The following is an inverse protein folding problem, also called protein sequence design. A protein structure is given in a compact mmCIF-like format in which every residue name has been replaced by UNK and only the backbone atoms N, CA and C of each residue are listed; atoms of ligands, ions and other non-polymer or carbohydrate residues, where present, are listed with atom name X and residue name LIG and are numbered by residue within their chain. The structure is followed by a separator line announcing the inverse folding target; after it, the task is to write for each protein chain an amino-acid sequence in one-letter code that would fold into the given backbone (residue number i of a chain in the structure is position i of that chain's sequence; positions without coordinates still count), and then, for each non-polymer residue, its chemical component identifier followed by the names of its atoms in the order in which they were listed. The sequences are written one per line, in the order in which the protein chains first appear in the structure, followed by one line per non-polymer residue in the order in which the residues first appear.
data_IF_681855861586
#
_entry.id   IF_681855861586
#
_cell.length_a   1.000
_cell.length_b   1.000
_cell.length_c   1.000
_cell.angle_alpha   90.00
_cell.angle_beta   90.00
_cell.angle_gamma   90.00
#
_symmetry.space_group_name_H-M   'P 1'
#
loop_
_entity.id
_entity.type
_entity.pdbx_description
1 polymer ?
#
# COMPACT_ATOMS: atom_id res chain seq x y z
N UNK A 1 4.88 -15.41 4.92
CA UNK A 1 5.60 -15.85 4.51
C UNK A 1 5.80 -15.62 3.15
N UNK A 2 6.88 -15.06 2.26
CA UNK A 2 6.80 -15.05 1.21
C UNK A 2 7.18 -16.41 -0.13
N UNK A 3 6.91 -16.40 -1.14
CA UNK A 3 7.75 -17.61 -2.02
C UNK A 3 8.56 -17.87 -1.76
N UNK A 4 9.52 -17.79 -1.44
CA UNK A 4 11.36 -17.98 -1.27
C UNK A 4 11.42 -19.23 0.31
N UNK A 5 9.66 -18.91 1.04
CA UNK A 5 10.24 -19.67 2.47
C UNK A 5 10.77 -18.65 3.57
N UNK A 6 10.92 -17.31 3.35
CA UNK A 6 11.18 -16.19 4.40
C UNK A 6 9.99 -15.44 4.90
N UNK A 7 10.33 -14.54 5.98
CA UNK A 7 9.42 -14.28 6.79
C UNK A 7 9.67 -13.05 6.23
N UNK A 8 8.85 -11.99 5.80
CA UNK A 8 8.87 -10.52 5.17
C UNK A 8 8.04 -9.75 6.40
N UNK A 9 9.14 -8.14 6.42
CA UNK A 9 8.56 -7.28 7.40
C UNK A 9 9.09 -5.79 7.19
N UNK A 10 8.42 -5.10 7.23
CA UNK A 10 8.59 -3.50 6.97
C UNK A 10 9.19 -3.32 8.27
N UNK A 11 10.23 -2.29 8.27
CA UNK A 11 10.66 -1.43 9.11
C UNK A 11 10.77 0.02 8.32
N UNK A 12 9.67 0.85 8.97
CA UNK A 12 9.12 2.68 8.55
C UNK A 12 10.65 3.23 9.05
N UNK A 13 9.89 3.96 8.11
CA UNK A 13 11.11 5.77 8.71
C UNK A 13 10.91 6.05 10.16
N UNK A 14 11.88 6.38 10.91
CA UNK A 14 11.65 6.85 12.28
C UNK A 14 11.04 8.06 12.74
N UNK A 15 10.63 8.83 11.39
CA UNK A 15 9.85 10.07 11.17
C UNK A 15 9.12 10.34 10.02
N UNK A 16 9.08 11.64 10.03
CA UNK A 16 7.78 12.21 8.64
C UNK A 16 9.31 12.32 7.20
N UNK A 17 10.28 12.42 7.63
CA UNK A 17 10.90 12.78 6.81
C UNK A 17 12.94 13.02 7.23
N UNK A 18 13.27 11.89 7.49
CA UNK A 18 14.67 11.58 7.75
C UNK A 18 15.29 10.77 7.22
N UNK A 19 16.63 10.93 7.38
CA UNK A 19 18.01 10.32 6.49
C UNK A 19 17.52 9.10 7.13
N UNK A 20 17.16 7.99 6.76
CA UNK A 20 16.98 6.55 7.21
C UNK A 20 18.36 5.35 7.82
N UNK A 21 18.59 5.18 8.98
CA UNK A 21 19.56 4.22 9.34
C UNK A 21 19.57 3.11 8.60
N UNK A 22 20.31 2.18 9.22
CA UNK A 22 20.32 0.50 8.36
C UNK A 22 19.11 -0.20 9.03
N UNK A 23 18.38 -0.85 8.19
CA UNK A 23 17.42 -1.53 7.48
C UNK A 23 15.94 -0.47 7.98
N UNK A 24 16.32 0.65 8.45
CA UNK A 24 14.89 1.33 8.44
C UNK A 24 14.83 2.33 7.20
N UNK A 25 13.10 2.40 7.11
CA UNK A 25 12.31 2.90 5.62
C UNK A 25 12.88 1.74 4.53
N UNK A 26 12.81 1.03 4.62
CA UNK A 26 12.82 -0.44 3.76
C UNK A 26 11.89 -1.91 4.02
N UNK A 27 11.83 -3.04 3.14
CA UNK A 27 11.61 -4.35 3.38
C UNK A 27 12.11 -5.15 3.41
N UNK A 28 12.34 -5.37 4.69
CA UNK A 28 13.73 -6.69 5.24
C UNK A 28 12.40 -8.27 5.13
N UNK A 29 13.58 -8.93 5.19
CA UNK A 29 13.17 -10.83 5.10
C UNK A 29 14.60 -11.23 5.75
N UNK A 30 13.65 -12.41 6.70
CA UNK A 30 14.69 -13.27 7.66
C UNK A 30 14.49 -14.26 7.37
N UNK A 31 14.99 -15.36 7.10
CA UNK A 31 15.10 -17.46 7.22
C UNK A 31 14.58 -17.71 8.65
N UNK A 32 13.72 -18.00 8.58
CA UNK A 32 12.89 -18.85 9.43
C UNK A 32 13.95 -19.76 10.35
N UNK A 33 14.55 -20.64 9.40
CA UNK A 33 15.89 -21.64 9.78
C UNK A 33 17.21 -20.95 10.70
N UNK A 34 17.68 -20.02 10.45
CA UNK A 34 18.69 -19.44 10.20
C UNK A 34 18.70 -18.25 11.28
N UNK A 35 17.75 -17.30 11.12
CA UNK A 35 17.53 -16.27 12.04
C UNK A 35 18.27 -15.37 11.11
N UNK A 36 18.93 -15.46 9.95
CA UNK A 36 19.70 -14.54 9.08
C UNK A 36 18.34 -13.21 8.55
N UNK A 37 19.19 -12.16 8.78
CA UNK A 37 18.30 -10.82 8.04
C UNK A 37 18.91 -10.31 6.99
N UNK A 38 17.74 -10.08 5.78
CA UNK A 38 18.63 -9.69 4.56
C UNK A 38 17.85 -8.19 4.41
N UNK A 39 18.21 -6.87 4.35
CA UNK A 39 17.49 -6.43 3.50
C UNK A 39 16.54 -5.90 2.11
N UNK A 40 15.53 -6.61 1.66
CA UNK A 40 15.13 -7.11 0.17
C UNK A 40 14.64 -5.56 -0.76
N UNK A 41 14.25 -4.58 0.08
CA UNK A 41 13.59 -3.85 -0.70
C UNK A 41 14.47 -2.28 0.18
N UNK A 42 14.88 -0.98 -0.13
CA UNK A 42 15.28 0.47 0.10
C UNK A 42 14.26 1.58 -0.45
N UNK A 43 14.24 2.51 0.42
CA UNK A 43 13.66 3.52 -0.02
C UNK A 43 11.80 3.71 0.01
N UNK A 44 11.71 3.20 1.09
CA UNK A 44 10.38 2.81 1.37
C UNK A 44 9.72 3.18 2.64
N UNK A 45 9.32 4.64 2.46
CA UNK A 45 8.86 5.34 3.83
C UNK A 45 8.34 4.46 4.90
N UNK A 46 6.95 4.28 4.52
CA UNK A 46 6.26 3.23 5.17
C UNK A 46 5.39 2.18 4.40
N UNK A 47 5.33 0.80 4.86
CA UNK A 47 4.60 0.05 4.24
C UNK A 47 3.98 -0.83 5.42
N UNK A 48 2.44 -1.10 4.97
CA UNK A 48 1.86 -2.13 6.00
C UNK A 48 1.08 -2.96 5.56
N UNK A 49 0.72 -2.67 3.98
CA UNK A 49 -0.18 -3.77 3.26
C UNK A 49 1.34 -4.57 2.42
N UNK A 50 1.27 -5.64 2.28
CA UNK A 50 2.19 -5.93 1.20
C UNK A 50 1.27 -7.53 0.45
N UNK A 51 1.60 -8.17 -0.40
CA UNK A 51 1.14 -9.29 -0.95
C UNK A 51 1.53 -9.63 -1.93
N UNK A 52 1.94 -11.36 -2.37
CA UNK A 52 2.75 -11.50 -3.82
C UNK A 52 1.85 -11.63 -5.15
N UNK A 53 2.16 -11.44 -5.84
CA UNK A 53 1.24 -11.45 -7.32
C UNK A 53 1.12 -13.25 -7.44
N UNK A 54 0.08 -13.31 -7.55
CA UNK A 54 -0.53 -15.22 -7.59
C UNK A 54 0.23 -15.82 -8.75
N UNK A 55 0.68 -15.42 -9.72
CA UNK A 55 1.39 -15.71 -11.13
C UNK A 55 2.65 -15.11 -11.51
N UNK A 56 3.23 -13.93 -11.33
CA UNK A 56 4.75 -13.76 -11.28
C UNK A 56 5.36 -13.65 -10.28
N UNK A 57 4.90 -13.68 -8.93
CA UNK A 57 5.47 -14.12 -7.58
C UNK A 57 6.33 -12.65 -7.24
N UNK A 58 6.00 -11.69 -7.67
CA UNK A 58 6.91 -10.32 -7.46
C UNK A 58 6.13 -9.83 -6.02
N UNK A 59 6.66 -9.21 -5.20
CA UNK A 59 6.21 -8.73 -4.31
C UNK A 59 5.49 -7.81 -4.44
N UNK A 60 3.87 -6.98 -4.32
CA UNK A 60 3.78 -5.92 -4.09
C UNK A 60 3.82 -5.20 -3.03
N UNK A 61 3.57 -3.59 -2.59
CA UNK A 61 3.08 -3.29 -1.55
C UNK A 61 2.67 -1.74 -1.67
N UNK A 62 2.01 -1.32 -0.53
CA UNK A 62 1.43 -0.27 -0.42
C UNK A 62 2.40 0.96 0.14
N UNK A 63 2.64 2.00 0.15
CA UNK A 63 3.54 3.06 0.81
C UNK A 63 3.05 4.49 1.16
N UNK A 64 3.16 4.76 2.52
CA UNK A 64 2.79 5.82 2.58
C UNK A 64 3.93 7.50 2.66
N UNK A 65 3.55 8.06 1.80
CA UNK A 65 4.17 9.40 1.39
C UNK A 65 4.30 10.16 3.10
N UNK A 66 5.45 11.37 2.73
CA UNK A 66 5.46 12.51 3.79
C UNK A 66 4.70 13.18 3.62
N UNK A 67 3.76 13.69 5.06
CA UNK A 67 2.93 14.16 5.38
C UNK A 67 3.77 16.22 5.29
N UNK A 68 2.97 17.13 5.37
CA UNK A 68 2.82 18.38 5.14
C UNK A 68 3.55 19.04 4.27
N UNK A 69 3.49 18.65 3.00
CA UNK A 69 3.77 19.15 1.87
C UNK A 69 2.79 20.10 1.52
N UNK A 70 1.69 19.37 0.91
CA UNK A 70 -0.20 19.85 0.95
C UNK A 70 -0.97 19.06 0.64
N UNK A 71 -2.15 19.61 0.46
CA UNK A 71 -3.20 18.56 0.65
C UNK A 71 -3.15 17.67 -0.78
N UNK A 72 -2.82 17.91 -1.67
CA UNK A 72 -3.01 17.47 -3.13
C UNK A 72 -0.94 16.33 -3.47
N UNK A 73 -0.01 16.82 -2.47
CA UNK A 73 0.62 16.41 -2.55
C UNK A 73 1.93 16.06 -1.14
N UNK A 74 2.32 14.73 -1.48
CA UNK A 74 2.70 13.80 -2.08
C UNK A 74 2.10 12.50 -2.47
N UNK A 75 1.75 12.24 -3.15
CA UNK A 75 0.64 10.91 -3.29
C UNK A 75 1.34 9.70 -2.57
N UNK A 76 0.34 8.82 -1.87
CA UNK A 76 0.86 7.65 -1.60
C UNK A 76 1.05 6.18 -2.35
N UNK A 77 1.37 5.68 -2.47
CA UNK A 77 1.67 4.95 -3.54
C UNK A 77 1.53 3.14 -3.65
N UNK A 78 1.78 2.84 -4.39
CA UNK A 78 1.64 1.14 -4.81
C UNK A 78 2.91 1.00 -5.62
N UNK A 79 3.43 -0.13 -5.33
CA UNK A 79 4.91 -0.32 -5.19
C UNK A 79 5.00 -1.75 -6.05
N UNK A 80 5.95 -2.34 -7.08
CA UNK A 80 6.06 -3.75 -6.93
C UNK A 80 7.56 -3.66 -7.40
N UNK A 81 8.11 -4.81 -6.56
CA UNK A 81 9.63 -4.94 -6.09
C UNK A 81 9.78 -6.34 -7.02
N UNK A 82 9.94 -6.83 -8.18
CA UNK A 82 10.30 -7.53 -9.07
C UNK A 82 11.61 -8.69 -8.58
N UNK A 83 12.49 -7.81 -7.84
CA UNK A 83 14.06 -8.23 -7.43
C UNK A 83 13.62 -7.62 -6.50
N UNK A 84 15.01 -8.04 -5.72
CA UNK A 84 15.47 -7.99 -4.79
C UNK A 84 17.05 -6.82 -5.04
N UNK A 85 16.94 -5.46 -3.91
CA UNK A 85 17.62 -4.66 -3.81
C UNK A 85 17.27 -3.34 -5.07
N UNK A 86 16.00 -3.41 -5.51
CA UNK A 86 14.99 -2.19 -5.71
C UNK A 86 15.28 -1.39 -4.74
N UNK A 87 14.91 0.05 -5.37
CA UNK A 87 15.22 1.55 -4.00
C UNK A 87 14.12 2.03 -4.42
N UNK A 88 12.85 2.59 -3.73
CA UNK A 88 11.93 3.15 -4.42
C UNK A 88 11.79 4.61 -3.84
N UNK A 89 13.09 5.35 -3.72
CA UNK A 89 13.76 6.53 -3.51
C UNK A 89 13.28 7.64 -2.25
N UNK A 90 12.66 6.96 -1.27
CA UNK A 90 12.82 7.90 -0.11
C UNK A 90 14.10 7.80 0.75
N UNK A 91 14.36 9.18 1.31
CA UNK A 91 13.88 10.32 1.53
C UNK A 91 13.45 11.33 0.42
N UNK A 92 14.95 10.93 -0.63
CA UNK A 92 14.62 11.59 -1.86
C UNK A 92 13.87 12.21 -2.53
N UNK A 93 13.18 11.10 -3.21
CA UNK A 93 12.22 11.12 -4.10
C UNK A 93 10.87 10.54 -3.53
N UNK A 94 9.60 11.24 -3.90
CA UNK A 94 8.84 10.43 -3.54
C UNK A 94 7.71 10.57 -4.71
N UNK A 95 6.25 9.55 -4.99
CA UNK A 95 5.67 9.32 -5.70
C UNK A 95 6.64 8.64 -7.07
N UNK A 96 7.62 8.36 -7.21
CA UNK A 96 8.54 8.65 -8.82
C UNK A 96 8.73 9.96 -9.43
N UNK A 97 8.07 11.03 -9.20
CA UNK A 97 8.36 11.91 -9.83
C UNK A 97 8.24 13.70 -9.00
N UNK A 98 8.31 13.52 -7.96
CA UNK A 98 8.13 14.49 -6.92
C UNK A 98 9.57 14.49 -6.09
N UNK A 99 10.69 15.32 -6.40
CA UNK A 99 11.71 15.36 -5.44
C UNK A 99 11.52 15.90 -4.02
N UNK A 100 12.03 15.12 -3.18
CA UNK A 100 12.05 16.42 -2.15
C UNK A 100 12.34 17.37 -1.45
N UNK A 101 11.43 18.50 -1.14
CA UNK A 101 12.16 19.41 -0.66
C UNK A 101 13.09 20.23 0.09
N UNK A 102 13.52 19.33 1.20
CA UNK A 102 14.73 19.03 1.60
C UNK A 102 15.49 18.33 1.48
N UNK A 103 15.62 17.02 0.96
CA UNK A 103 16.20 15.98 0.80
C UNK A 103 16.80 15.74 -1.04
N UNK A 104 15.75 16.28 -1.68
CA UNK A 104 15.84 15.78 -3.25
C UNK A 104 16.59 16.71 -3.75
N UNK A 105 17.48 17.78 -3.15
CA UNK A 105 18.09 18.62 -3.57
C UNK A 105 19.60 18.56 -4.59
N UNK A 106 19.75 18.13 -5.86
CA UNK A 106 20.98 17.60 -6.78
C UNK A 106 20.68 15.83 -6.87
N UNK A 107 19.30 15.40 -6.66
CA UNK A 107 18.58 14.32 -7.07
C UNK A 107 17.74 14.19 -7.96
N UNK A 108 17.56 13.45 -8.88
CA UNK A 108 16.98 12.78 -9.55
C UNK A 108 15.93 11.89 -9.54
N UNK A 109 14.61 11.67 -9.55
CA UNK A 109 13.83 10.72 -9.28
C UNK A 109 13.92 9.65 -10.29
N UNK A 110 14.66 9.69 -11.60
CA UNK A 110 15.04 8.78 -12.57
C UNK A 110 15.96 7.78 -11.96
N UNK A 111 16.90 8.20 -10.63
CA UNK A 111 17.99 7.46 -10.28
C UNK A 111 17.32 6.34 -9.09
N UNK A 112 15.95 6.17 -9.51
CA UNK A 112 14.69 5.13 -8.00
C UNK A 112 14.18 4.75 -9.10
N UNK A 113 13.31 3.49 -8.62
CA UNK A 113 12.09 2.29 -9.29
C UNK A 113 11.26 3.30 -8.91
N UNK A 114 10.34 3.22 -10.17
CA UNK A 114 9.34 4.29 -10.05
C UNK A 114 8.29 3.45 -9.89
N UNK A 115 6.71 3.82 -8.49
CA UNK A 115 5.93 2.95 -8.26
C UNK A 115 5.11 2.65 -9.70
N UNK A 116 4.28 1.16 -9.31
CA UNK A 116 3.20 1.09 -10.38
C UNK A 116 2.16 1.82 -10.30
N UNK A 117 1.66 2.38 -9.55
CA UNK A 117 0.11 3.60 -9.34
C UNK A 117 0.66 4.72 -7.98
N UNK A 118 0.51 5.91 -8.27
CA UNK A 118 -0.02 6.91 -7.49
C UNK A 118 -1.44 6.67 -6.89
N UNK A 119 -2.01 6.23 -5.51
CA UNK A 119 -3.08 5.56 -5.21
C UNK A 119 -4.17 7.36 -4.65
N UNK A 120 -3.34 8.33 -4.60
CA UNK A 120 -3.87 9.27 -3.96
C UNK A 120 -3.35 10.04 -2.84
N UNK A 121 -3.43 11.55 -2.52
CA UNK A 121 -2.38 12.09 -1.57
C UNK A 121 -2.78 11.70 -0.18
N UNK A 122 -2.28 11.40 0.85
CA UNK A 122 -2.48 10.98 2.23
C UNK A 122 -3.76 10.38 2.50
N UNK A 123 -3.93 9.57 1.99
CA UNK A 123 -5.24 8.40 1.63
C UNK A 123 -4.63 6.82 2.62
N UNK A 124 -3.29 6.94 3.39
CA UNK A 124 -3.06 6.03 3.71
C UNK A 124 -3.26 4.77 3.27
N UNK A 125 -3.03 4.07 2.80
CA UNK A 125 -3.11 2.43 1.93
C UNK A 125 -2.23 1.87 2.70
N UNK A 126 -3.52 0.72 3.34
CA UNK A 126 -2.84 -0.17 4.52
C UNK A 126 -2.42 -1.33 3.92
N UNK A 127 -3.47 -2.77 4.91
CA UNK A 127 -3.91 -3.83 4.21
C UNK A 127 -4.16 -4.01 2.83
N UNK A 128 -3.39 -5.06 2.34
CA UNK A 128 -3.74 -5.27 0.64
C UNK A 128 -3.62 -7.04 0.08
N UNK A 129 -4.54 -7.64 -0.40
CA UNK A 129 -4.56 -8.68 -0.89
C UNK A 129 -4.42 -9.33 -2.10
N UNK A 130 -3.88 -9.84 -3.05
CA UNK A 130 -4.60 -10.44 -4.40
C UNK A 130 -5.35 -11.35 -3.82
N UNK A 131 -6.45 -11.43 -4.88
CA UNK A 131 -7.47 -12.69 -5.03
C UNK A 131 -7.56 -13.38 -5.65
N UNK A 132 -7.47 -14.50 -5.33
CA UNK A 132 -7.26 -15.84 -5.76
C UNK A 132 -8.26 -16.71 -5.99
N UNK A 133 -9.43 -16.32 -5.23
CA UNK A 133 -11.17 -17.11 -4.57
C UNK A 133 -11.94 -17.13 -6.16
N UNK A 134 -12.70 -17.73 -5.91
CA UNK A 134 -13.88 -18.27 -7.12
C UNK A 134 -15.40 -17.64 -6.56
N UNK A 135 -15.90 -16.80 -5.56
CA UNK A 135 -16.91 -16.60 -5.33
C UNK A 135 -17.19 -15.30 -6.05
N UNK A 136 -16.25 -14.50 -5.65
CA UNK A 136 -16.53 -13.12 -7.19
C UNK A 136 -16.31 -13.67 -8.58
N UNK A 137 -17.14 -13.09 -9.42
CA UNK A 137 -17.01 -13.01 -10.93
C UNK A 137 -15.74 -13.07 -11.41
N UNK A 138 -14.68 -13.65 -12.02
CA UNK A 138 -13.90 -14.37 -12.82
C UNK A 138 -12.94 -13.02 -12.87
N UNK A 139 -13.37 -11.86 -13.17
CA UNK A 139 -12.21 -10.64 -13.49
C UNK A 139 -11.87 -10.32 -12.32
N UNK A 140 -12.12 -10.84 -11.51
CA UNK A 140 -11.79 -10.34 -9.89
C UNK A 140 -10.52 -10.91 -9.88
N UNK A 141 -10.20 -12.07 -10.20
CA UNK A 141 -8.97 -12.80 -10.03
C UNK A 141 -7.90 -12.20 -10.38
N UNK A 142 -6.53 -12.39 -9.63
CA UNK A 142 -5.55 -11.98 -9.70
C UNK A 142 -6.02 -10.30 -9.48
N UNK A 143 -6.99 -9.58 -9.25
CA UNK A 143 -6.78 -8.41 -8.91
C UNK A 143 -6.68 -8.24 -7.31
N UNK A 144 -6.11 -6.98 -7.09
CA UNK A 144 -5.84 -6.24 -5.67
C UNK A 144 -6.61 -5.88 -4.85
N UNK A 145 -6.85 -5.90 -4.10
CA UNK A 145 -7.89 -5.17 -3.21
C UNK A 145 -7.12 -4.62 -1.44
N UNK A 146 -7.48 -3.07 -1.92
CA UNK A 146 -6.49 -2.09 -0.66
C UNK A 146 -7.40 -1.63 -0.27
N UNK A 147 -7.09 -1.47 1.35
CA UNK A 147 -8.06 -0.55 2.41
C UNK A 147 -7.32 0.46 2.36
N UNK A 148 -8.05 1.87 2.07
CA UNK A 148 -7.85 3.07 2.32
C UNK A 148 -8.08 3.55 3.58
N UNK A 149 -7.22 3.16 4.49
CA UNK A 149 -7.77 4.00 5.47
C UNK A 149 -8.46 5.51 5.58
N UNK A 150 -7.50 6.60 4.73
CA UNK A 150 -8.54 7.18 4.97
C UNK A 150 -7.35 8.44 5.25
N UNK A 151 -7.42 9.89 4.83
CA UNK A 151 -6.81 10.96 5.36
C UNK A 151 -7.06 11.73 6.42
N UNK A 152 -6.05 11.95 7.42
CA UNK A 152 -6.25 13.05 8.25
C UNK A 152 -5.75 14.00 8.15
N UNK A 153 -4.62 14.50 7.72
CA UNK A 153 -3.96 15.68 7.09
C UNK A 153 -4.39 16.64 6.26
N UNK A 154 -5.75 16.27 5.18
CA UNK A 154 -6.37 17.16 4.68
C UNK A 154 -6.91 18.13 4.91
N UNK A 155 -7.24 18.77 3.96
CA UNK A 155 -8.48 20.17 4.59
C UNK A 155 -9.93 19.24 3.65
N UNK A 156 -9.64 18.77 2.58
CA UNK A 156 -10.48 17.76 2.05
C UNK A 156 -10.83 16.55 2.27
N UNK A 157 -11.43 15.74 3.40
CA UNK A 157 -10.65 13.89 3.42
C UNK A 157 -11.00 13.44 2.24
N UNK A 158 -10.13 12.40 2.32
CA UNK A 158 -10.67 11.35 1.02
C UNK A 158 -9.75 9.73 1.27
N UNK A 159 -10.27 8.84 0.49
CA UNK A 159 -9.81 7.38 1.22
C UNK A 159 -11.09 6.98 1.91
N UNK A 160 -11.35 6.48 2.95
CA UNK A 160 -11.74 5.45 3.74
C UNK A 160 -13.28 4.93 3.37
N UNK A 161 -12.23 4.14 2.19
CA UNK A 161 -12.92 2.85 1.54
C UNK A 161 -11.82 1.28 1.07
N UNK A 162 -12.33 0.51 0.45
CA UNK A 162 -11.67 -0.90 -0.39
C UNK A 162 -12.05 -0.43 -1.28
N UNK A 163 -10.79 -0.18 -2.27
CA UNK A 163 -10.55 -0.31 -3.62
C UNK A 163 -9.66 -1.45 -4.25
N UNK A 164 -10.68 -1.75 -5.44
CA UNK A 164 -10.44 -3.01 -6.43
C UNK A 164 -9.07 -2.37 -7.25
N UNK A 165 -7.84 -3.16 -7.40
CA UNK A 165 -6.60 -2.50 -8.28
C UNK A 165 -6.42 -3.84 -9.03
N UNK A 166 -6.93 -3.42 -10.54
CA UNK A 166 -6.39 -4.85 -11.83
C UNK A 166 -5.11 -4.36 -12.68
N UNK A 167 -3.93 -4.67 -12.61
CA UNK A 167 -2.77 -4.39 -13.36
C UNK A 167 -3.11 -5.10 -14.79
N UNK A 168 -2.89 -4.74 -15.96
CA UNK A 168 -3.26 -5.57 -17.13
C UNK A 168 -2.17 -6.21 -17.55
N UNK A 169 -1.85 -6.71 -18.62
CA UNK A 169 -0.94 -7.70 -18.93
C UNK A 169 0.45 -6.13 -19.69
N UNK A 170 -0.29 -5.20 -19.93
CA UNK A 170 0.81 -3.95 -19.71
C UNK A 170 2.03 -3.44 -19.17
N UNK A 171 1.17 -3.84 -17.45
CA UNK A 171 1.68 -3.37 -16.33
C UNK A 171 0.28 -1.90 -15.69
N UNK A 172 -0.46 -1.61 -16.63
CA UNK A 172 -1.18 -0.23 -16.49
C UNK A 172 -2.03 -0.35 -15.48
N UNK A 173 -2.14 0.23 -14.36
CA UNK A 173 -2.78 -0.02 -13.46
C UNK A 173 -4.58 0.60 -13.37
N UNK A 174 -5.24 0.12 -12.81
CA UNK A 174 -7.01 0.52 -12.92
C UNK A 174 -7.52 0.82 -11.44
N UNK A 175 -7.65 1.44 -10.99
CA UNK A 175 -8.28 1.52 -9.58
C UNK A 175 -10.21 1.72 -9.87
N UNK A 176 -11.04 0.72 -9.05
CA UNK A 176 -12.39 0.60 -8.87
C UNK A 176 -12.85 0.62 -7.30
N UNK A 177 -13.69 1.58 -7.28
CA UNK A 177 -14.51 1.55 -5.62
C UNK A 177 -14.67 -0.01 -5.88
N UNK A 178 -15.07 -0.67 -4.55
CA UNK A 178 -15.19 -1.71 -4.54
C UNK A 178 -15.88 -1.87 -2.85
N UNK A 179 -15.78 -1.45 -1.88
CA UNK A 179 -16.12 -1.12 -0.86
C UNK A 179 -16.41 0.57 -0.23
N UNK A 180 -17.43 0.82 -0.40
CA UNK A 180 -17.33 2.60 -0.26
C UNK A 180 -18.77 3.07 0.73
N UNK A 181 -18.53 4.20 0.96
CA UNK A 181 -19.77 4.96 2.03
C UNK A 181 -19.29 5.17 3.89
N UNK A 182 -17.85 4.68 3.68
CA UNK A 182 -17.78 5.14 4.92
C UNK A 182 -17.21 6.59 5.35
N UNK A 183 -16.88 7.85 4.06
CA UNK A 183 -16.88 9.25 4.17
C UNK A 183 -18.05 9.23 3.63
N UNK A 184 -18.37 10.19 4.98
CA UNK A 184 -20.01 10.58 5.02
C UNK A 184 -20.05 11.94 5.12
N UNK A 185 -19.09 12.74 5.23
CA UNK A 185 -18.66 14.20 4.80
C UNK A 185 -17.26 14.53 5.04
N UNK A 186 -16.69 14.98 4.08
CA UNK A 186 -15.54 15.20 3.54
C UNK A 186 -14.85 16.41 4.57
N UNK A 187 -15.01 17.14 4.57
CA UNK A 187 -15.25 18.69 5.37
C UNK A 187 -15.92 18.41 6.81
N UNK A 188 -16.11 16.93 7.37
CA UNK A 188 -17.30 17.13 9.09
C UNK A 188 -15.91 17.12 9.78
N UNK A 189 -16.43 16.75 11.07
CA UNK A 189 -15.84 16.16 12.35
C UNK A 189 -16.86 15.34 13.23
N UNK A 190 -16.45 14.07 13.35
CA UNK A 190 -15.67 13.70 12.35
C UNK A 190 -16.21 13.14 10.91
N UNK A 191 -15.58 12.90 9.93
CA UNK A 191 -15.87 13.12 8.24
C UNK A 191 -15.96 11.75 7.72
N UNK A 192 -16.28 10.52 8.24
CA UNK A 192 -16.32 9.22 8.30
C UNK A 192 -17.28 8.64 9.43
N UNK A 193 -17.70 7.20 8.83
CA UNK A 193 -18.26 6.71 10.38
C UNK A 193 -17.59 4.87 10.29
N UNK A 194 -16.01 4.76 9.63
CA UNK A 194 -15.81 3.85 9.63
C UNK A 194 -14.34 4.03 8.63
N UNK A 195 -13.18 3.13 9.08
CA UNK A 195 -12.09 3.09 8.55
C UNK A 195 -11.21 2.02 8.32
N UNK A 196 -11.55 1.39 7.32
CA UNK A 196 -10.51 0.13 6.72
C UNK A 196 -9.43 -0.12 7.03
N UNK A 197 -9.25 -1.17 7.31
CA UNK A 197 -7.29 -1.48 7.81
C UNK A 197 -6.93 -2.78 6.74
N UNK A 198 -7.51 -3.71 7.01
CA UNK A 198 -6.79 -4.54 6.29
C UNK A 198 -7.99 -5.43 5.47
N UNK A 199 -7.42 -6.68 4.34
CA UNK A 199 -8.48 -7.01 3.54
C UNK A 199 -8.07 -8.80 3.68
N UNK A 200 -8.83 -9.79 4.22
CA UNK A 200 -8.50 -11.00 4.03
C UNK A 200 -9.52 -11.43 3.26
N UNK A 201 -8.72 -12.94 2.38
CA UNK A 201 -9.74 -13.63 1.52
C UNK A 201 -9.89 -14.87 2.53
N UNK A 202 -11.18 -15.38 2.32
CA UNK A 202 -11.65 -16.26 3.22
C UNK A 202 -11.19 -17.51 2.16
N UNK A 203 -11.35 -19.24 3.17
CA UNK A 203 -11.36 -20.11 2.18
C UNK A 203 -12.55 -20.39 1.72
N UNK A 204 -13.54 -19.70 1.53
CA UNK A 204 -15.01 -19.69 0.50
C UNK A 204 -14.62 -18.89 -0.65
N UNK A 205 -13.47 -17.97 -0.98
CA UNK A 205 -13.57 -16.71 -1.39
C UNK A 205 -14.52 -15.33 -0.85
N UNK A 206 -14.84 -14.94 0.78
CA UNK A 206 -15.69 -14.26 0.36
C UNK A 206 -13.86 -13.26 1.23
N UNK A 207 -14.30 -11.81 1.28
CA UNK A 207 -13.44 -10.91 1.36
C UNK A 207 -13.82 -10.53 3.05
N UNK A 208 -13.30 -10.49 4.20
CA UNK A 208 -13.17 -9.54 4.97
C UNK A 208 -12.66 -8.87 5.18
N UNK A 209 -13.19 -7.37 6.09
CA UNK A 209 -12.47 -6.38 6.02
C UNK A 209 -12.43 -5.37 7.29
N UNK A 210 -11.19 -5.51 7.84
CA UNK A 210 -11.23 -5.01 9.24
C UNK A 210 -11.66 -3.28 9.48
N UNK A 211 -11.96 -2.94 10.67
CA UNK A 211 -12.83 -1.19 10.74
C UNK A 211 -12.25 -1.36 12.04
N UNK A 212 -11.00 -0.62 12.53
CA UNK A 212 -10.46 -0.11 13.62
C UNK A 212 -11.31 0.87 14.35
N UNK A 213 -12.00 2.16 13.49
CA UNK A 213 -12.74 2.88 14.33
C UNK A 213 -13.69 2.60 15.17
N UNK A 214 -14.74 1.52 14.34
CA UNK A 214 -15.86 0.59 15.64
C UNK A 214 -15.42 -0.38 15.47
N UNK A 215 -13.98 -1.00 15.80
CA UNK A 215 -14.00 -2.52 16.00
C UNK A 215 -14.96 -3.59 15.34
N UNK A 216 -14.83 -3.40 14.16
CA UNK A 216 -16.00 -4.06 13.22
C UNK A 216 -14.77 -5.20 12.50
N UNK A 217 -15.47 -5.94 11.82
CA UNK A 217 -15.08 -6.85 10.98
C UNK A 217 -16.35 -7.18 9.11
N UNK A 218 -16.15 -6.77 8.45
CA UNK A 218 -17.04 -6.77 7.72
C UNK A 218 -17.18 -7.92 6.55
N UNK A 219 -17.86 -9.13 6.63
CA UNK A 219 -17.69 -10.10 5.42
C UNK A 219 -18.61 -9.87 4.37
N UNK A 220 -17.73 -9.69 3.20
CA UNK A 220 -18.05 -9.37 1.45
C UNK A 220 -18.16 -10.71 1.00
N UNK A 221 -19.61 -11.08 0.78
CA UNK A 221 -19.88 -12.53 -0.43
C UNK A 221 -20.39 -11.38 -1.58
N UNK A 222 -20.66 -12.54 -2.35
CA UNK A 222 -20.79 -12.68 -3.60
C UNK A 222 -22.18 -13.55 -3.73
N UNK A 223 -23.75 -13.18 -4.59
CA UNK A 223 -24.07 -14.31 -4.26
C UNK A 223 -24.51 -13.92 -6.07
N UNK A 224 -24.33 -14.64 -7.07
CA UNK A 224 -24.79 -14.72 -8.42
C UNK A 224 -26.44 -14.29 -8.67
#
# INVERSE_FOLDING_TARGET
MGPDGKLYFNVGAPGNIVMPSYQQASISRVDPQTGVIETYATGVRNSVGFDWHPQTRDLWFTNHARDWVNDEMPHDTLHRAAKKGMNFGYPFCHQGDFPDPEFGKGRSCAEFDAPAAKLGAHIAPLGMRFYTGKMFPADYRNNMFIAMHGSWNRSTKQGYNVVRVNVDKKGKVWMYPFLDGFLTDPKGDPPMWGRPVDVLQMPDGALLVSDDYNGIIYRISYKK
#
